data_IF_197422163247
#
_entry.id   IF_197422163247
#
_cell.length_a   1.000
_cell.length_b   1.000
_cell.length_c   1.000
_cell.angle_alpha   90.00
_cell.angle_beta   90.00
_cell.angle_gamma   90.00
#
_symmetry.space_group_name_H-M   'P 1'
#
loop_
_entity.id
_entity.type
_entity.pdbx_description
1 polymer ?
#
# COMPACT_ATOMS: atom_id res chain seq x y z
N UNK A 1 10.30 -14.36 3.28
CA UNK A 1 9.83 -13.43 2.99
C UNK A 1 8.40 -13.65 1.94
N UNK A 2 7.62 -13.35 3.80
CA UNK A 2 5.77 -13.44 2.82
C UNK A 2 5.63 -12.24 2.69
N UNK A 3 4.86 -11.81 1.57
CA UNK A 3 4.36 -10.32 0.91
C UNK A 3 3.14 -10.55 1.03
N UNK A 4 2.48 -9.63 1.24
CA UNK A 4 1.05 -9.39 0.73
C UNK A 4 0.45 -8.02 -0.08
N UNK A 5 0.03 -8.31 -1.27
CA UNK A 5 0.01 -7.08 -1.71
C UNK A 5 -1.47 -6.87 -1.86
N UNK A 6 -2.02 -5.09 -1.75
CA UNK A 6 -3.32 -4.99 -1.22
C UNK A 6 -3.45 -3.78 -2.63
N UNK A 7 -4.43 -4.05 -3.71
CA UNK A 7 -5.06 -3.03 -4.29
C UNK A 7 -5.73 -2.18 -3.77
N UNK A 8 -5.47 -1.08 -3.45
CA UNK A 8 -6.01 0.22 -3.03
C UNK A 8 -7.12 1.08 -4.14
N UNK A 9 -8.68 0.94 -4.21
CA UNK A 9 -9.11 2.14 -5.15
C UNK A 9 -8.76 3.54 -5.04
N UNK A 10 -8.34 3.83 -6.22
CA UNK A 10 -7.54 5.55 -6.03
C UNK A 10 -9.00 6.27 -6.09
N UNK A 11 -10.37 6.32 -6.01
CA UNK A 11 -11.33 6.85 -5.74
C UNK A 11 -12.41 6.71 -4.39
N UNK A 12 -11.17 6.37 -3.50
CA UNK A 12 -12.30 5.84 -1.96
C UNK A 12 -11.64 7.50 -1.54
N UNK A 13 -13.15 7.96 -0.64
CA UNK A 13 -13.19 9.35 -0.23
C UNK A 13 -12.16 8.76 1.44
N UNK A 14 -10.94 9.65 1.54
CA UNK A 14 -10.25 9.18 2.74
C UNK A 14 -10.94 10.10 3.74
N UNK A 15 -12.23 11.01 3.78
CA UNK A 15 -12.99 10.93 5.22
C UNK A 15 -13.51 9.61 5.65
N UNK A 16 -13.79 8.73 4.78
CA UNK A 16 -14.91 7.60 5.61
C UNK A 16 -13.76 6.00 5.38
N UNK A 17 -12.22 6.41 5.23
CA UNK A 17 -11.11 5.50 5.65
C UNK A 17 -10.85 5.24 7.46
N UNK A 18 -11.06 4.02 7.81
CA UNK A 18 -10.68 4.40 9.13
C UNK A 18 -9.53 3.64 9.38
N UNK A 19 -8.22 4.60 10.04
CA UNK A 19 -6.49 4.55 10.09
C UNK A 19 -6.67 3.55 10.82
N UNK A 20 -7.44 3.42 12.27
CA UNK A 20 -7.30 1.90 13.51
C UNK A 20 -7.54 1.11 12.40
N UNK A 21 -8.56 0.62 11.36
CA UNK A 21 -8.81 -0.42 10.67
C UNK A 21 -8.09 -1.14 9.75
N UNK A 22 -7.44 0.26 9.48
CA UNK A 22 -5.97 -0.19 8.63
C UNK A 22 -4.73 -0.88 9.48
N UNK A 23 -4.29 -0.21 10.45
CA UNK A 23 -3.87 -0.70 11.17
C UNK A 23 -3.81 -1.78 12.08
N UNK A 24 -4.72 -2.44 12.32
CA UNK A 24 -5.35 -3.52 12.84
C UNK A 24 -5.11 -4.25 11.61
N UNK A 25 -5.42 -4.54 10.38
CA UNK A 25 -5.23 -4.98 9.24
C UNK A 25 -3.55 -5.67 9.42
N UNK A 26 -2.85 -4.56 9.56
CA UNK A 26 -0.91 -4.59 9.39
C UNK A 26 -0.80 -5.69 10.68
N UNK A 27 -1.38 -5.35 11.58
CA UNK A 27 -1.31 -6.20 13.21
C UNK A 27 -1.24 -7.50 12.59
N UNK A 28 -2.71 -7.67 12.40
CA UNK A 28 -3.07 -9.05 11.62
C UNK A 28 -1.95 -10.07 10.61
N UNK A 29 -1.69 -9.52 10.06
CA UNK A 29 -0.80 -9.28 8.71
C UNK A 29 0.46 -10.10 9.42
N UNK A 30 0.84 -9.50 10.41
CA UNK A 30 2.36 -9.59 11.37
C UNK A 30 2.19 -10.80 11.84
N UNK A 31 1.35 -10.70 13.08
CA UNK A 31 1.56 -11.58 14.11
C UNK A 31 0.43 -12.71 13.98
N UNK A 32 -0.88 -12.99 13.04
CA UNK A 32 -1.38 -13.93 12.66
C UNK A 32 -1.17 -14.97 11.65
N UNK A 33 -0.87 -13.97 10.43
CA UNK A 33 -0.57 -14.41 8.75
C UNK A 33 0.97 -14.65 8.58
N UNK A 34 1.86 -13.76 9.86
CA UNK A 34 3.50 -14.00 9.39
C UNK A 34 3.65 -13.20 7.93
N UNK A 35 3.05 -12.33 7.81
CA UNK A 35 3.36 -11.53 6.46
C UNK A 35 4.70 -10.70 6.78
N UNK A 36 5.64 -10.45 6.08
CA UNK A 36 6.95 -10.07 6.78
C UNK A 36 6.74 -8.64 5.52
N UNK A 37 6.32 -8.23 4.54
CA UNK A 37 5.89 -6.87 4.16
C UNK A 37 4.39 -7.09 3.46
N UNK A 38 3.58 -5.69 3.53
CA UNK A 38 2.66 -5.21 3.36
C UNK A 38 2.86 -4.20 1.51
N UNK A 39 2.44 -4.32 0.28
CA UNK A 39 2.46 -3.65 -0.88
C UNK A 39 1.07 -2.96 -0.86
N UNK A 40 0.99 -1.97 -0.68
CA UNK A 40 -0.11 -1.01 -1.51
C UNK A 40 0.37 -0.88 -2.60
N UNK A 41 -0.93 -1.17 -3.59
CA UNK A 41 -0.62 -0.77 -5.20
C UNK A 41 -2.29 -0.20 -5.85
N UNK A 42 -1.52 1.22 -6.14
CA UNK A 42 -2.35 1.99 -6.70
C UNK A 42 -2.26 2.31 -8.26
N UNK A 43 -3.22 2.34 -8.69
CA UNK A 43 -3.18 1.95 -10.55
C UNK A 43 -2.97 3.76 -11.10
N UNK A 44 -2.14 4.09 -11.71
CA UNK A 44 -1.27 5.17 -11.78
C UNK A 44 -2.22 6.64 -12.34
N UNK A 45 -3.36 6.02 -13.64
CA UNK A 45 -3.70 7.32 -14.15
C UNK A 45 -5.50 7.32 -13.46
N UNK A 46 -4.86 8.74 -12.47
CA UNK A 46 -5.93 9.89 -11.90
C UNK A 46 -5.37 10.06 -10.36
N UNK A 47 -4.43 9.17 -9.91
CA UNK A 47 -3.81 9.70 -8.63
C UNK A 47 -2.48 10.89 -8.60
N UNK A 48 -2.67 11.51 -7.25
CA UNK A 48 -1.80 12.75 -6.59
C UNK A 48 -1.01 11.76 -5.76
N UNK A 49 0.35 11.82 -6.12
CA UNK A 49 0.87 10.94 -5.21
C UNK A 49 1.12 11.82 -3.68
N UNK A 50 0.75 13.34 -3.78
CA UNK A 50 1.21 14.14 -3.23
C UNK A 50 0.13 14.46 -2.01
N UNK A 51 -1.62 13.55 -2.76
CA UNK A 51 -2.39 13.60 -2.20
C UNK A 51 -3.49 12.61 -1.18
N UNK A 52 -4.11 12.31 -0.47
CA UNK A 52 -5.41 11.39 -0.78
C UNK A 52 -4.41 10.46 0.46
N UNK A 53 -5.12 8.92 -0.13
CA UNK A 53 -4.60 8.06 0.54
C UNK A 53 -3.04 7.85 0.58
N UNK A 54 -2.38 7.57 -0.62
CA UNK A 54 -0.67 7.40 -0.85
C UNK A 54 0.08 8.53 0.65
N UNK A 55 -0.69 9.81 0.41
CA UNK A 55 -0.19 10.79 1.49
C UNK A 55 0.23 10.12 2.83
N UNK A 56 -1.37 9.36 3.35
CA UNK A 56 -1.89 8.66 4.60
C UNK A 56 -0.72 7.68 5.09
N UNK A 57 -0.56 6.97 3.90
CA UNK A 57 -0.17 5.49 4.00
C UNK A 57 1.57 5.96 4.26
N UNK A 58 2.23 7.19 3.52
CA UNK A 58 4.04 7.34 4.31
C UNK A 58 3.89 7.80 5.71
N UNK A 59 2.45 8.83 6.25
CA UNK A 59 2.53 8.44 8.02
C UNK A 59 3.05 7.36 8.45
N UNK A 60 1.67 6.18 8.01
CA UNK A 60 2.09 5.22 8.83
C UNK A 60 3.67 4.64 8.37
N UNK A 61 4.04 5.20 7.66
CA UNK A 61 5.58 4.58 7.48
C UNK A 61 6.03 3.58 5.98
N UNK A 62 5.04 3.64 4.84
CA UNK A 62 4.96 3.07 3.40
C UNK A 62 5.99 3.81 2.92
N UNK A 63 6.76 3.13 2.01
CA UNK A 63 7.63 4.06 1.41
C UNK A 63 7.48 3.71 -0.49
N UNK A 64 7.62 4.59 -1.03
CA UNK A 64 7.26 4.03 -2.35
C UNK A 64 8.42 3.03 -2.92
N UNK A 65 8.13 2.32 -3.78
CA UNK A 65 8.95 1.30 -4.21
C UNK A 65 9.14 2.02 -6.13
N UNK A 66 10.71 1.44 -5.99
CA UNK A 66 11.36 2.36 -7.74
C UNK A 66 10.90 1.05 -8.54
N UNK A 67 10.45 1.73 -9.71
CA UNK A 67 10.29 0.61 -10.60
C UNK A 67 10.24 -0.76 -10.80
N UNK A 68 11.93 -0.93 -10.84
CA UNK A 68 12.53 -1.90 -10.81
C UNK A 68 12.63 -2.64 -9.53
N UNK A 69 12.21 -2.10 -8.48
CA UNK A 69 11.98 -2.89 -7.44
C UNK A 69 10.54 -3.93 -7.15
N UNK A 70 9.57 -3.43 -8.46
CA UNK A 70 8.22 -3.86 -8.09
C UNK A 70 8.41 -5.35 -8.49
N UNK A 71 7.29 -6.05 -7.62
CA UNK A 71 7.93 -7.46 -7.78
C UNK A 71 6.58 -8.09 -8.89
N UNK A 72 7.29 -8.87 -10.17
CA UNK A 72 6.04 -9.64 -10.80
C UNK A 72 4.52 -10.39 -9.66
N UNK A 73 3.42 -10.48 -10.05
CA UNK A 73 2.78 -9.59 -11.77
C UNK A 73 2.48 -8.26 -12.11
N UNK A 74 3.22 -7.16 -10.67
CA UNK A 74 2.51 -6.31 -10.66
C UNK A 74 3.26 -5.73 -11.80
N UNK A 75 2.46 -4.74 -13.01
CA UNK A 75 2.92 -4.02 -13.82
C UNK A 75 3.72 -2.80 -13.05
N UNK A 76 5.15 -2.27 -13.53
CA UNK A 76 5.50 -0.56 -13.04
C UNK A 76 5.08 0.41 -13.86
N UNK A 77 4.36 -0.19 -15.11
CA UNK A 77 3.68 0.97 -16.14
C UNK A 77 2.39 1.22 -15.46
N UNK A 78 1.80 0.02 -15.14
CA UNK A 78 0.30 0.11 -15.27
C UNK A 78 -0.07 1.21 -13.26
N UNK A 79 0.48 1.04 -12.40
CA UNK A 79 0.83 0.68 -10.96
C UNK A 79 2.49 1.82 -10.67
N UNK A 80 1.16 1.83 -9.07
CA UNK A 80 2.83 2.48 -8.50
C UNK A 80 2.32 1.57 -7.20
N UNK A 81 3.49 1.38 -6.44
CA UNK A 81 3.34 0.36 -5.54
C UNK A 81 4.28 1.56 -4.19
N UNK A 82 3.93 1.30 -2.96
CA UNK A 82 4.16 1.50 -1.34
C UNK A 82 4.47 0.30 -0.90
N UNK A 83 5.65 -0.01 -0.26
CA UNK A 83 6.26 -1.35 0.23
C UNK A 83 5.77 -0.67 1.98
N UNK A 84 5.39 -1.38 3.21
CA UNK A 84 5.67 -1.19 4.32
C UNK A 84 6.30 -2.82 4.55
N UNK A 85 7.91 -2.41 5.74
CA UNK A 85 7.82 -3.87 6.33
C UNK A 85 6.92 -4.07 7.20
N UNK A 86 6.28 -5.13 7.63
CA UNK A 86 5.81 -5.15 8.81
C UNK A 86 7.16 -5.42 10.13
#
# INVERSE_FOLDING_TARGET
MKTLAIIIPVDQNPKTISRERFVSLLEYCEEELGIEQVLAVFEKPGLSMSEGFPRTLRYVGFRVLPPDAVPSPISSNDYFVMSYSV
#
